data_IF_472012704664
#
_entry.id   IF_472012704664
#
_cell.length_a   1.000
_cell.length_b   1.000
_cell.length_c   1.000
_cell.angle_alpha   90.00
_cell.angle_beta   90.00
_cell.angle_gamma   90.00
#
_symmetry.space_group_name_H-M   'P 1'
#
loop_
_entity.id
_entity.type
_entity.pdbx_description
1 polymer ?
#
# COMPACT_ATOMS: atom_id res chain seq x y z
N UNK A 1 -25.02 5.00 0.22
CA UNK A 1 -24.01 4.47 -0.39
C UNK A 1 -22.68 4.91 0.93
N UNK A 2 -22.01 4.09 1.59
CA UNK A 2 -21.25 3.97 2.75
C UNK A 2 -20.10 3.98 2.30
N UNK A 3 -19.12 4.95 2.46
CA UNK A 3 -17.76 4.83 2.16
C UNK A 3 -17.51 3.79 2.85
N UNK A 4 -17.06 2.64 1.92
CA UNK A 4 -15.58 1.85 2.59
C UNK A 4 -14.50 1.64 1.74
N UNK A 5 -14.22 2.50 0.88
CA UNK A 5 -13.64 2.80 -0.58
C UNK A 5 -12.25 2.39 -0.04
N UNK A 6 -11.53 2.88 0.64
CA UNK A 6 -10.21 2.55 1.43
C UNK A 6 -9.60 1.17 1.69
N UNK A 7 -10.05 0.61 2.31
CA UNK A 7 -9.62 -1.10 2.45
C UNK A 7 -10.47 -1.94 1.48
N UNK A 8 -11.24 -1.92 0.72
CA UNK A 8 -11.92 -2.69 -0.27
C UNK A 8 -11.65 -2.06 -1.93
N UNK A 9 -10.32 -1.51 -2.10
CA UNK A 9 -10.00 -1.07 -3.46
C UNK A 9 -8.69 -1.27 -4.06
N UNK A 10 -8.71 -1.87 -5.36
CA UNK A 10 -7.51 -1.52 -6.31
C UNK A 10 -6.46 -0.54 -6.48
N UNK A 11 -5.29 -0.86 -5.52
CA UNK A 11 -4.18 0.39 -5.80
C UNK A 11 -3.24 0.14 -6.90
N UNK A 12 -2.44 1.23 -6.83
CA UNK A 12 -1.48 0.62 -7.93
C UNK A 12 -0.23 0.53 -7.47
N UNK A 13 0.10 -0.87 -7.95
CA UNK A 13 1.75 -0.64 -7.45
C UNK A 13 2.69 -0.86 -8.62
N UNK A 14 3.74 -1.28 -8.47
CA UNK A 14 5.11 -0.31 -9.37
C UNK A 14 4.61 -0.99 -10.99
N UNK A 15 4.21 -2.38 -10.74
CA UNK A 15 4.03 -3.10 -12.51
C UNK A 15 2.81 -3.71 -12.71
N UNK A 16 1.62 -3.05 -11.44
CA UNK A 16 0.15 -3.70 -11.72
C UNK A 16 -0.54 -3.00 -10.93
N UNK A 17 -1.34 -3.84 -10.86
CA UNK A 17 -2.40 -3.25 -9.27
C UNK A 17 -2.99 -4.77 -8.44
N UNK A 18 -3.33 -4.28 -7.12
CA UNK A 18 -3.11 -5.23 -5.81
C UNK A 18 -4.15 -4.23 -5.42
N UNK A 19 -5.73 -5.25 -5.17
CA UNK A 19 -6.96 -4.68 -4.68
C UNK A 19 -6.84 -5.51 -3.48
N UNK A 20 -7.19 -4.66 -2.33
CA UNK A 20 -6.88 -5.00 -0.93
C UNK A 20 -8.93 -5.38 -0.81
N UNK A 21 -9.12 -6.30 0.32
CA UNK A 21 -10.08 -7.20 0.51
C UNK A 21 -10.32 -7.44 2.06
N UNK A 22 -9.96 -6.16 2.72
CA UNK A 22 -9.63 -5.60 4.33
C UNK A 22 -11.11 -5.40 4.86
N UNK A 23 -11.44 -6.17 5.40
CA UNK A 23 -13.37 -6.34 5.97
C UNK A 23 -13.30 -6.40 7.31
N UNK A 24 -12.22 -7.07 7.80
CA UNK A 24 -12.27 -7.27 9.41
C UNK A 24 -11.14 -6.22 10.13
N UNK A 25 -11.30 -5.92 11.61
CA UNK A 25 -10.52 -5.81 12.22
C UNK A 25 -9.08 -5.91 12.07
N UNK A 26 -9.36 -7.27 12.64
CA UNK A 26 -7.83 -8.18 12.53
C UNK A 26 -7.11 -8.17 11.22
N UNK A 27 -7.82 -8.26 9.91
CA UNK A 27 -7.23 -8.34 8.20
C UNK A 27 -6.85 -6.95 8.38
N UNK A 28 -7.32 -5.83 8.97
CA UNK A 28 -6.48 -4.32 8.91
C UNK A 28 -5.05 -4.14 9.75
N UNK A 29 -5.14 -5.03 11.56
CA UNK A 29 -4.04 -5.23 12.02
C UNK A 29 -2.79 -5.97 11.15
N UNK A 30 -3.23 -6.83 10.37
CA UNK A 30 -2.20 -7.50 9.51
C UNK A 30 -1.72 -6.31 8.40
N UNK A 31 -2.73 -6.27 7.56
CA UNK A 31 -1.98 -5.22 6.44
C UNK A 31 -1.33 -3.86 7.32
N UNK A 32 -2.08 -3.14 8.33
CA UNK A 32 -0.92 -2.26 9.00
C UNK A 32 0.65 -3.12 9.50
N UNK A 33 0.73 -3.70 10.58
CA UNK A 33 1.83 -4.60 10.34
C UNK A 33 2.89 -4.68 9.57
N UNK A 34 2.09 -5.21 8.10
CA UNK A 34 3.12 -5.30 6.90
C UNK A 34 3.41 -4.19 6.24
N UNK A 35 2.85 -2.93 6.40
CA UNK A 35 3.32 -1.44 5.11
C UNK A 35 4.19 -0.96 6.51
N UNK A 36 4.04 -1.07 8.11
CA UNK A 36 4.81 -0.51 8.86
C UNK A 36 6.33 -1.18 8.50
N UNK A 37 6.63 -2.66 8.56
CA UNK A 37 7.60 -3.40 8.30
C UNK A 37 8.62 -2.98 6.74
N UNK A 38 7.43 -3.01 6.18
CA UNK A 38 7.80 -3.01 4.80
C UNK A 38 8.64 -0.89 4.27
N UNK A 39 7.95 -0.40 5.03
CA UNK A 39 8.27 0.84 5.51
C UNK A 39 10.08 0.75 6.00
N UNK A 40 9.68 -0.02 7.39
CA UNK A 40 11.17 0.27 8.02
C UNK A 40 12.25 -0.38 7.44
N UNK A 41 11.83 -1.71 6.53
CA UNK A 41 12.87 -2.36 5.40
C UNK A 41 13.50 -1.38 4.61
N UNK A 42 12.22 -0.50 4.02
CA UNK A 42 12.66 0.54 3.06
C UNK A 42 13.95 1.30 3.85
N UNK A 43 13.39 1.94 4.78
CA UNK A 43 14.43 3.02 5.57
C UNK A 43 15.92 2.17 5.51
N UNK A 44 15.89 1.53 6.34
CA UNK A 44 17.20 0.54 6.77
C UNK A 44 17.88 -0.06 5.14
N UNK A 45 17.27 -0.17 4.60
CA UNK A 45 18.32 -0.43 2.95
C UNK A 45 18.33 1.11 2.72
N UNK A 46 17.93 1.93 2.70
CA UNK A 46 18.83 3.22 2.01
C UNK A 46 19.62 3.97 3.21
N UNK A 47 19.27 3.80 4.24
CA UNK A 47 19.89 3.80 5.51
C UNK A 47 21.17 3.19 5.89
N UNK A 48 21.46 2.63 4.75
CA UNK A 48 23.62 1.37 4.11
C UNK A 48 24.61 2.67 4.36
N UNK A 49 24.15 3.53 3.61
CA UNK A 49 25.13 4.27 2.91
C UNK A 49 25.15 5.48 3.78
N UNK A 50 24.33 6.21 4.79
CA UNK A 50 24.18 7.32 5.05
C UNK A 50 24.25 7.48 6.89
N UNK A 51 24.64 7.16 7.65
CA UNK A 51 24.43 7.72 8.99
C UNK A 51 25.53 9.11 9.47
N UNK A 52 24.80 10.00 9.50
CA UNK A 52 25.77 10.71 10.08
C UNK A 52 26.12 10.70 11.47
N UNK A 53 27.04 11.18 11.33
CA UNK A 53 28.04 9.88 12.91
C UNK A 53 27.94 10.78 14.15
N UNK A 54 26.97 11.49 14.25
CA UNK A 54 26.37 12.58 15.91
C UNK A 54 24.76 11.83 15.83
N UNK A 55 24.92 10.68 16.94
CA UNK A 55 24.10 9.81 17.06
C UNK A 55 22.90 10.39 17.97
N UNK A 56 22.06 11.57 16.93
CA UNK A 56 20.62 11.67 16.79
C UNK A 56 20.03 11.09 16.58
N UNK A 57 19.11 10.19 16.85
CA UNK A 57 18.01 9.26 16.46
C UNK A 57 17.10 9.90 15.41
N UNK A 58 17.87 10.24 14.35
CA UNK A 58 16.92 10.32 12.90
C UNK A 58 15.46 9.91 13.43
N UNK A 59 14.62 10.72 12.98
CA UNK A 59 13.15 10.55 13.17
C UNK A 59 12.26 10.94 12.07
N UNK A 60 12.73 10.40 11.11
CA UNK A 60 12.05 11.03 9.63
C UNK A 60 10.76 11.12 9.56
N UNK A 61 10.16 12.13 9.14
CA UNK A 61 8.88 12.71 8.99
C UNK A 61 7.84 12.05 8.39
N UNK A 62 8.04 10.99 7.79
CA UNK A 62 7.25 9.85 7.18
C UNK A 62 7.60 8.29 7.72
N UNK A 63 7.78 8.60 9.06
CA UNK A 63 7.06 7.20 9.56
C UNK A 63 5.48 7.24 9.81
N UNK A 64 5.20 5.80 8.76
CA UNK A 64 3.77 5.44 8.30
C UNK A 64 3.45 5.15 9.97
N UNK A 65 3.12 5.88 10.99
CA UNK A 65 2.66 5.57 11.97
C UNK A 65 1.23 5.15 12.54
N UNK A 66 1.14 4.36 11.26
CA UNK A 66 -0.61 3.71 11.68
C UNK A 66 -0.56 2.67 12.31
N UNK A 67 0.62 2.20 13.32
CA UNK A 67 0.46 1.70 14.40
C UNK A 67 0.22 2.59 15.49
N UNK A 68 0.29 3.82 15.63
CA UNK A 68 -0.35 4.99 16.68
C UNK A 68 -1.31 5.89 16.50
N UNK A 69 -1.40 6.16 15.28
CA UNK A 69 -2.28 7.51 14.70
C UNK A 69 -3.85 6.66 14.86
N UNK A 70 -4.08 8.05 15.88
CA UNK A 70 -6.05 7.78 16.11
C UNK A 70 -6.74 7.91 15.74
N UNK A 71 -6.39 8.69 14.38
CA UNK A 71 -7.50 8.35 13.15
C UNK A 71 -7.80 7.13 12.37
N UNK A 72 -6.95 6.13 12.63
CA UNK A 72 -6.96 5.04 11.81
C UNK A 72 -7.46 3.82 12.95
N UNK A 73 -7.24 4.30 14.25
CA UNK A 73 -7.66 3.62 15.45
C UNK A 73 -8.98 2.85 15.54
N UNK A 74 -10.24 2.97 14.68
CA UNK A 74 -11.57 2.49 14.60
C UNK A 74 -11.78 2.72 13.05
N UNK A 75 -13.05 1.58 13.04
CA UNK A 75 -13.74 1.67 11.90
C UNK A 75 -14.28 2.54 11.48
N UNK A 76 -14.55 3.52 12.23
CA UNK A 76 -15.69 5.05 12.11
C UNK A 76 -14.43 5.53 11.77
N UNK A 77 -13.57 6.04 12.61
CA UNK A 77 -12.14 6.89 11.73
C UNK A 77 -11.67 7.11 10.63
N UNK A 78 -11.42 5.30 10.57
CA UNK A 78 -11.20 4.87 9.51
C UNK A 78 -11.84 5.51 7.87
N UNK A 79 -12.70 5.01 8.22
CA UNK A 79 -14.16 5.68 7.70
C UNK A 79 -14.27 7.38 7.24
N UNK A 80 -14.11 7.94 8.08
CA UNK A 80 -13.79 9.70 8.21
C UNK A 80 -12.65 9.71 7.68
N UNK A 81 -11.70 9.26 7.50
CA UNK A 81 -10.35 9.78 7.33
C UNK A 81 -9.76 8.92 6.04
N UNK A 82 -11.35 8.07 5.31
CA UNK A 82 -10.71 7.18 4.16
C UNK A 82 -9.86 7.59 3.06
N UNK A 83 -10.26 9.55 2.59
CA UNK A 83 -9.57 9.56 1.80
C UNK A 83 -7.81 9.87 2.00
N UNK A 84 -7.97 10.27 2.90
CA UNK A 84 -6.26 10.29 3.59
C UNK A 84 -5.87 8.61 3.68
N UNK A 85 -6.30 7.81 4.04
CA UNK A 85 -6.00 6.11 4.56
C UNK A 85 -5.37 6.03 3.09
N UNK A 86 -6.28 6.26 2.08
CA UNK A 86 -6.34 5.86 0.57
C UNK A 86 -4.74 6.48 0.05
N UNK A 87 -4.33 7.67 0.41
CA UNK A 87 -3.39 8.38 -0.18
C UNK A 87 -1.88 7.51 0.35
N UNK A 88 -1.87 7.49 1.83
CA UNK A 88 -1.47 6.67 2.54
C UNK A 88 -0.66 4.94 1.89
N UNK A 89 -1.75 4.47 1.66
CA UNK A 89 -1.96 3.01 1.22
C UNK A 89 -1.40 3.00 -0.36
N UNK A 90 -1.71 3.83 -1.11
CA UNK A 90 -1.52 4.25 -2.28
C UNK A 90 0.18 4.58 -2.62
N UNK A 91 0.46 5.78 -1.54
CA UNK A 91 2.18 5.65 -1.80
C UNK A 91 2.87 4.88 -1.03
N UNK A 92 2.03 3.53 -0.31
CA UNK A 92 2.99 2.54 0.09
C UNK A 92 3.27 1.31 -1.18
N UNK A 93 2.21 1.16 -1.24
CA UNK A 93 2.27 0.18 -2.53
C UNK A 93 2.80 0.64 -3.91
N UNK A 94 2.93 1.87 -4.23
CA UNK A 94 3.66 2.49 -5.34
C UNK A 94 4.99 2.47 -5.45
N UNK A 95 5.82 2.18 -4.07
CA UNK A 95 7.12 1.75 -3.94
C UNK A 95 7.76 0.29 -4.26
N UNK A 96 6.85 -0.90 -4.32
CA UNK A 96 7.31 -2.03 -4.61
C UNK A 96 6.61 -2.91 -5.84
N UNK A 97 6.75 -3.52 -6.03
CA UNK A 97 6.03 -4.60 -7.23
C UNK A 97 4.88 -5.32 -6.96
N UNK A 98 3.99 -5.67 -7.43
CA UNK A 98 2.95 -6.60 -6.60
C UNK A 98 3.56 -7.53 -6.22
N UNK A 99 4.79 -8.38 -6.79
CA UNK A 99 5.03 -9.84 -6.34
C UNK A 99 5.51 -9.53 -5.32
N UNK A 100 6.57 -8.65 -4.45
CA UNK A 100 7.05 -8.56 -3.34
C UNK A 100 6.17 -8.00 -2.08
N UNK A 101 4.92 -7.19 -2.76
CA UNK A 101 3.53 -6.72 -1.90
C UNK A 101 2.87 -8.13 -1.28
N UNK A 102 2.50 -9.14 -2.66
CA UNK A 102 1.88 -10.47 -2.51
C UNK A 102 2.45 -11.70 -1.89
N UNK A 103 3.90 -11.50 -1.58
CA UNK A 103 4.78 -12.29 -0.73
C UNK A 103 4.56 -11.81 0.71
N UNK A 104 5.09 -10.33 0.71
CA UNK A 104 4.72 -9.89 2.01
C UNK A 104 3.26 -10.40 2.85
N UNK A 105 2.30 -9.73 1.99
CA UNK A 105 0.93 -10.16 2.48
C UNK A 105 0.38 -11.95 2.63
N UNK A 106 1.29 -12.59 1.84
CA UNK A 106 0.69 -14.31 1.68
C UNK A 106 1.26 -14.37 3.10
N UNK A 107 2.65 -14.24 3.65
CA UNK A 107 3.25 -14.46 4.59
C UNK A 107 2.95 -13.79 5.98
N UNK A 108 1.95 -12.71 5.84
CA UNK A 108 1.11 -12.13 6.88
C UNK A 108 0.04 -12.58 6.85
N UNK A 109 -1.02 -13.21 5.94
CA UNK A 109 -1.94 -13.86 5.65
C UNK A 109 -3.13 -12.73 5.75
N UNK A 110 -2.57 -11.24 5.41
CA UNK A 110 -3.11 -10.34 4.73
C UNK A 110 -4.06 -10.78 3.45
N UNK A 111 -5.57 -10.56 3.08
CA UNK A 111 -6.39 -10.64 2.04
C UNK A 111 -6.12 -9.98 1.24
N UNK A 112 -5.64 -9.95 -0.59
CA UNK A 112 -5.53 -9.48 -1.28
C UNK A 112 -5.68 -10.38 -2.73
N UNK A 113 -6.03 -9.35 -3.94
CA UNK A 113 -5.90 -10.05 -5.14
C UNK A 113 -5.12 -9.07 -5.79
N UNK A 114 -4.25 -10.11 -6.68
CA UNK A 114 -3.80 -8.99 -7.83
C UNK A 114 -4.00 -9.25 -9.04
N UNK A 115 -3.98 -7.91 -9.68
CA UNK A 115 -4.75 -8.13 -10.75
C UNK A 115 -3.56 -7.53 -11.76
N UNK A 116 -3.74 -8.15 -13.20
CA UNK A 116 -3.03 -7.96 -14.27
C UNK A 116 -3.56 -6.73 -14.55
N UNK A 117 -2.48 -5.74 -14.89
CA UNK A 117 -3.28 -4.30 -15.86
C UNK A 117 -3.69 -4.74 -16.72
N UNK A 118 -5.34 -4.20 -17.32
CA UNK A 118 -5.57 -4.36 -18.49
C UNK A 118 -4.57 -4.06 -19.95
N UNK A 119 -4.33 -5.20 -20.48
CA UNK A 119 -3.24 -4.51 -21.75
C UNK A 119 -4.45 -4.01 -22.63
N UNK A 120 -3.88 -2.67 -22.14
CA UNK A 120 -4.30 -1.33 -23.28
C UNK A 120 -4.58 -1.93 -24.52
N UNK A 121 -6.00 -2.01 -24.76
CA UNK A 121 -6.36 -2.53 -25.95
C UNK A 121 -5.58 -1.82 -27.50
N UNK A 122 -4.41 -2.58 -27.81
CA UNK A 122 -4.20 -1.98 -28.69
C UNK A 122 -4.83 -1.71 -29.98
N UNK A 123 -5.75 -0.68 -30.73
CA UNK A 123 -6.67 -1.19 -31.75
C UNK A 123 -6.08 -1.27 -32.47
N UNK A 124 -5.59 -2.47 -33.06
CA UNK A 124 -5.39 -2.52 -34.53
C UNK A 124 -6.69 -2.35 -35.55
N UNK A 125 -7.35 -1.36 -36.29
CA UNK A 125 -7.77 -0.98 -37.00
C UNK A 125 -7.38 -1.97 -37.99
N UNK A 126 -8.23 -2.97 -39.03
CA UNK A 126 -7.91 -3.61 -39.93
C UNK A 126 -7.82 -2.17 -41.26
N UNK A 127 -6.60 -2.33 -42.14
CA UNK A 127 -6.65 -1.38 -42.92
C UNK A 127 -7.79 -1.53 -43.69
N UNK A 128 -8.15 -0.37 -44.62
CA UNK A 128 -9.11 0.31 -45.29
C UNK A 128 -8.09 0.60 -46.43
N UNK A 129 -8.28 -0.97 -46.94
CA UNK A 129 -9.39 -1.03 -48.58
C UNK A 129 -7.81 0.16 -49.50
N UNK A 130 -6.80 -0.54 -50.68
CA UNK A 130 -6.85 0.08 -51.64
C UNK A 130 -7.85 0.32 -52.52
#
# INVERSE_FOLDING_TARGET
MADIDALQRAYRATDGWLHLTITTDEEWRRLRDTLGEAALADHMWDHHERHPADGEAYLPQFQLQVEDDPRFATAELRREHAAELSTVITEALRNRTQREWADLFTARGVPYEVRKPAQPSTSSAPGGGA
#
